data_IF_304124522484
#
_entry.id   IF_304124522484
#
_cell.length_a   1.000
_cell.length_b   1.000
_cell.length_c   1.000
_cell.angle_alpha   90.00
_cell.angle_beta   90.00
_cell.angle_gamma   90.00
#
_symmetry.space_group_name_H-M   'P 1'
#
loop_
_entity.id
_entity.type
_entity.pdbx_description
1 polymer ?
#
# COMPACT_ATOMS: atom_id res chain seq x y z
N UNK A 1 23.46 10.55 21.49
CA UNK A 1 22.74 11.33 20.51
C UNK A 1 20.75 11.25 20.70
N UNK A 2 20.57 12.00 21.44
CA UNK A 2 19.02 12.41 21.84
C UNK A 2 17.95 11.64 20.16
N UNK A 3 16.88 10.62 20.46
CA UNK A 3 15.98 10.76 19.66
C UNK A 3 15.63 11.60 18.86
N UNK A 4 15.30 13.21 19.07
CA UNK A 4 14.74 14.28 18.66
C UNK A 4 15.86 14.52 17.68
N UNK A 5 17.82 14.20 17.86
CA UNK A 5 18.55 14.74 17.08
C UNK A 5 18.49 14.00 15.80
N UNK A 6 18.43 12.86 15.87
CA UNK A 6 18.04 11.75 14.48
C UNK A 6 16.92 12.45 13.66
N UNK A 7 15.96 12.61 14.81
CA UNK A 7 14.51 12.64 13.83
C UNK A 7 15.07 14.60 13.10
N UNK A 8 15.69 15.44 13.48
CA UNK A 8 15.92 16.70 13.07
C UNK A 8 17.01 16.55 11.95
N UNK A 9 17.93 15.78 12.25
CA UNK A 9 18.70 15.37 10.92
C UNK A 9 18.14 14.96 9.88
N UNK A 10 17.33 13.61 9.87
CA UNK A 10 16.78 13.47 9.00
C UNK A 10 15.80 14.19 8.21
N UNK A 11 14.72 14.92 8.81
CA UNK A 11 13.90 15.86 8.59
C UNK A 11 14.66 17.27 7.26
N UNK A 12 16.41 17.62 8.38
CA UNK A 12 16.86 18.61 7.75
C UNK A 12 17.43 17.85 6.04
N UNK A 13 18.04 16.35 6.11
CA UNK A 13 18.61 16.31 4.97
C UNK A 13 17.28 15.85 3.55
N UNK A 14 16.17 15.50 4.72
CA UNK A 14 14.78 15.21 3.16
C UNK A 14 14.40 16.91 2.70
N UNK A 15 14.31 18.12 3.52
CA UNK A 15 14.25 19.19 2.72
C UNK A 15 15.77 20.16 2.03
N UNK A 16 16.65 19.60 2.10
CA UNK A 16 17.62 19.50 1.50
C UNK A 16 17.97 18.78 0.25
N UNK A 17 17.07 17.58 -0.06
CA UNK A 17 16.90 16.74 -0.91
C UNK A 17 16.02 17.24 -1.42
N UNK A 18 14.77 17.58 -1.14
CA UNK A 18 13.13 18.43 -2.08
C UNK A 18 13.88 19.46 -2.41
N UNK A 19 14.24 20.11 -2.00
CA UNK A 19 15.10 21.62 -2.46
C UNK A 19 16.00 21.69 -3.85
N UNK A 20 16.15 21.05 -3.89
CA UNK A 20 17.47 20.34 -5.24
C UNK A 20 16.69 20.14 -6.19
N UNK A 21 17.30 21.58 -7.54
CA UNK A 21 16.80 21.81 -8.80
C UNK A 21 17.61 21.01 -9.51
N UNK A 22 18.08 19.58 -10.20
CA UNK A 22 18.61 19.08 -10.57
C UNK A 22 19.47 17.94 -10.66
N UNK A 23 20.40 16.81 -11.22
CA UNK A 23 20.97 15.87 -10.89
C UNK A 23 21.01 15.21 -9.59
N UNK A 24 19.60 14.19 -9.60
CA UNK A 24 19.18 13.75 -8.17
C UNK A 24 19.95 12.48 -8.58
N UNK A 25 20.76 12.24 -7.74
CA UNK A 25 20.97 10.75 -7.63
C UNK A 25 20.33 9.45 -6.78
N UNK A 26 19.40 9.57 -7.87
CA UNK A 26 18.14 8.31 -7.68
C UNK A 26 18.53 7.08 -6.96
N UNK A 27 19.59 6.64 -6.90
CA UNK A 27 19.50 5.29 -6.79
C UNK A 27 20.09 5.54 -5.20
N UNK A 28 20.27 7.11 -4.53
CA UNK A 28 20.52 7.09 -3.04
C UNK A 28 19.23 8.15 -2.58
N UNK A 29 18.47 8.72 -3.51
CA UNK A 29 17.40 9.65 -2.90
C UNK A 29 16.36 8.76 -2.71
N UNK A 30 15.72 8.27 -3.69
CA UNK A 30 14.40 7.52 -3.61
C UNK A 30 14.58 6.31 -2.24
N UNK A 31 16.08 5.14 -2.02
CA UNK A 31 15.61 4.22 -0.27
C UNK A 31 15.55 5.43 0.15
N UNK A 32 16.06 6.34 0.38
CA UNK A 32 15.96 6.97 1.30
C UNK A 32 14.86 7.76 2.02
N UNK A 33 14.00 7.94 1.10
CA UNK A 33 12.84 8.89 0.85
C UNK A 33 11.59 7.71 1.39
N UNK A 34 12.15 6.25 0.85
CA UNK A 34 11.01 5.27 1.54
C UNK A 34 11.37 5.10 2.71
N UNK A 35 12.70 4.92 3.16
CA UNK A 35 12.96 4.77 4.21
C UNK A 35 12.25 5.69 5.63
N UNK A 36 12.58 7.18 5.31
CA UNK A 36 12.10 8.20 5.88
C UNK A 36 10.71 8.64 5.66
N UNK A 37 9.94 7.52 4.35
CA UNK A 37 8.66 7.88 4.65
C UNK A 37 7.89 6.59 5.54
N UNK A 38 8.39 5.46 6.01
CA UNK A 38 8.34 4.66 6.72
C UNK A 38 8.49 4.98 8.37
N UNK A 39 9.30 5.65 8.62
CA UNK A 39 9.61 6.32 9.56
C UNK A 39 8.56 7.42 10.26
N UNK A 40 8.34 8.35 9.39
CA UNK A 40 7.20 9.33 9.50
C UNK A 40 6.27 8.82 9.76
N UNK A 41 5.96 7.26 9.01
CA UNK A 41 4.49 6.62 9.09
C UNK A 41 4.47 6.03 10.70
N UNK A 42 5.58 5.40 11.19
CA UNK A 42 5.41 5.02 12.23
C UNK A 42 5.13 5.81 13.32
N UNK A 43 5.84 7.26 13.60
CA UNK A 43 6.07 8.18 14.64
C UNK A 43 4.94 8.92 14.11
N UNK A 44 3.37 8.42 13.51
CA UNK A 44 2.28 9.18 13.49
C UNK A 44 2.46 10.73 12.80
N UNK A 45 3.42 11.38 12.15
CA UNK A 45 3.74 12.47 11.29
C UNK A 45 2.99 12.60 9.80
N UNK A 46 2.01 12.50 9.84
CA UNK A 46 0.74 12.35 8.76
C UNK A 46 1.19 13.71 7.84
N UNK A 47 1.67 14.28 7.86
CA UNK A 47 1.76 16.22 7.33
C UNK A 47 3.15 15.38 6.70
N UNK A 48 4.42 14.77 6.94
CA UNK A 48 5.51 14.98 6.74
C UNK A 48 5.34 13.70 6.03
N UNK A 49 4.36 12.72 6.28
CA UNK A 49 4.86 11.36 5.67
C UNK A 49 3.78 11.78 3.76
N UNK A 50 2.52 12.44 4.25
CA UNK A 50 2.03 13.08 2.91
C UNK A 50 2.79 13.87 2.10
N UNK A 51 3.74 14.98 2.52
CA UNK A 51 5.05 15.59 1.44
C UNK A 51 5.92 15.02 0.59
N UNK A 52 6.54 13.63 1.86
CA UNK A 52 7.52 12.82 1.07
C UNK A 52 6.81 11.96 -0.09
N UNK A 53 5.44 11.56 0.32
CA UNK A 53 4.48 10.65 -0.56
C UNK A 53 4.47 11.57 -1.67
N UNK A 54 3.85 13.04 -2.16
CA UNK A 54 3.76 13.67 -3.05
C UNK A 54 5.59 13.84 -3.95
N UNK A 55 5.92 13.99 -3.17
CA UNK A 55 7.87 13.98 -3.54
C UNK A 55 8.11 13.03 -4.20
N UNK A 56 7.93 11.13 -3.40
CA UNK A 56 7.93 10.39 -4.28
C UNK A 56 7.17 9.81 -5.53
N UNK A 57 6.05 10.45 -5.56
CA UNK A 57 4.90 9.98 -6.73
C UNK A 57 5.33 10.81 -8.21
N UNK A 58 6.48 12.08 -7.57
CA UNK A 58 6.83 13.04 -8.54
C UNK A 58 7.92 12.34 -9.32
N UNK A 59 8.79 11.10 -9.03
CA UNK A 59 9.34 10.58 -9.73
C UNK A 59 8.85 9.20 -10.57
N UNK A 60 7.50 9.22 -10.14
CA UNK A 60 6.42 8.45 -11.01
C UNK A 60 6.88 6.79 -10.96
N UNK A 61 7.47 5.90 -12.16
CA UNK A 61 7.69 4.77 -12.18
C UNK A 61 9.01 4.24 -12.26
N UNK A 62 9.60 5.14 -11.55
CA UNK A 62 11.43 5.10 -11.10
C UNK A 62 11.53 4.68 -9.84
N UNK A 63 10.15 5.43 -8.90
CA UNK A 63 10.16 4.95 -7.93
C UNK A 63 9.72 3.14 -7.27
N UNK A 64 9.14 3.12 -8.42
CA UNK A 64 8.70 1.56 -8.14
C UNK A 64 9.65 0.27 -7.42
N UNK A 65 10.96 0.27 -7.90
CA UNK A 65 11.47 -0.70 -7.57
C UNK A 65 12.12 -0.46 -6.22
N UNK A 66 11.96 0.49 -6.11
CA UNK A 66 12.31 0.87 -4.20
C UNK A 66 11.65 0.64 -3.10
N UNK A 67 10.20 0.54 -3.50
CA UNK A 67 9.12 0.06 -2.92
C UNK A 67 9.34 -0.89 -2.01
N UNK A 68 9.12 -2.14 -2.70
CA UNK A 68 9.47 -3.19 -2.60
C UNK A 68 8.79 -3.85 -1.92
N UNK A 69 7.40 -4.04 -2.12
CA UNK A 69 5.97 -3.93 -1.24
C UNK A 69 6.12 -5.32 -0.60
N UNK A 70 6.71 -6.14 -1.01
CA UNK A 70 6.74 -7.89 -0.74
C UNK A 70 7.96 -7.51 0.88
N UNK A 71 8.66 -7.10 0.32
CA UNK A 71 9.75 -6.98 1.92
C UNK A 71 9.27 -6.24 2.69
N UNK A 72 7.92 -5.06 2.70
CA UNK A 72 7.32 -4.22 3.63
C UNK A 72 6.93 -4.80 4.69
N UNK A 73 6.69 -4.25 5.90
CA UNK A 73 5.98 -4.66 7.01
C UNK A 73 4.65 -3.75 6.66
N UNK A 74 3.74 -4.51 7.74
CA UNK A 74 2.15 -4.58 6.87
C UNK A 74 1.58 -3.19 7.24
N UNK A 75 2.30 -2.06 8.31
CA UNK A 75 2.21 -1.17 8.23
C UNK A 75 2.86 0.09 7.57
N UNK A 76 3.60 -0.13 6.52
CA UNK A 76 3.91 0.36 5.97
C UNK A 76 2.97 0.61 5.03
N UNK A 77 2.17 -0.85 4.33
CA UNK A 77 1.34 -1.00 2.90
C UNK A 77 0.13 -0.76 3.36
N UNK A 78 -0.03 -0.42 4.38
CA UNK A 78 -1.31 -0.46 4.92
C UNK A 78 -1.70 1.31 5.11
N UNK A 79 -0.42 2.19 5.35
CA UNK A 79 -0.21 3.25 4.91
C UNK A 79 -0.17 3.75 3.27
N UNK A 80 0.56 2.67 2.48
CA UNK A 80 0.79 2.73 1.39
C UNK A 80 -0.78 3.25 0.58
N UNK A 81 -1.58 1.94 1.17
CA UNK A 81 -2.73 1.59 0.43
C UNK A 81 -4.12 2.91 1.18
N UNK A 82 -3.58 3.64 2.38
CA UNK A 82 -4.45 4.60 2.90
C UNK A 82 -4.29 6.00 1.86
N UNK A 83 -2.92 6.30 2.02
CA UNK A 83 -2.37 8.21 1.28
C UNK A 83 -1.53 7.92 0.17
N UNK A 84 -1.02 6.49 -0.13
CA UNK A 84 0.37 7.20 -1.66
C UNK A 84 -1.09 6.55 -2.68
N UNK A 85 -1.34 5.37 -2.85
CA UNK A 85 -2.35 4.59 -3.68
C UNK A 85 -3.43 5.57 -4.17
N UNK A 86 -4.53 6.23 -3.39
CA UNK A 86 -4.98 7.29 -3.23
C UNK A 86 -4.02 8.48 -4.56
N UNK A 87 -3.29 8.92 -4.84
CA UNK A 87 -2.43 10.01 -4.94
C UNK A 87 -1.73 9.25 -6.60
N UNK A 88 -1.78 8.11 -6.88
CA UNK A 88 -1.36 7.30 -8.43
C UNK A 88 -2.34 7.47 -9.29
N UNK A 89 -1.52 7.89 -9.95
CA UNK A 89 -2.50 7.67 -11.48
C UNK A 89 -2.82 6.45 -11.85
N UNK A 90 -3.81 6.47 -12.74
CA UNK A 90 -3.98 4.32 -13.17
C UNK A 90 -2.89 4.28 -13.77
N UNK A 91 -2.07 4.65 -14.78
CA UNK A 91 -1.32 3.79 -15.55
C UNK A 91 -0.34 3.51 -14.83
N UNK A 92 0.62 5.04 -13.51
CA UNK A 92 1.47 4.29 -12.47
C UNK A 92 0.55 2.86 -11.67
N UNK A 93 -0.27 2.90 -11.00
CA UNK A 93 -1.22 1.59 -11.13
C UNK A 93 -1.06 0.38 -11.42
N UNK A 94 -1.40 0.58 -13.05
CA UNK A 94 -1.08 -0.32 -14.45
C UNK A 94 0.39 -1.27 -13.95
N UNK A 95 1.85 -0.23 -14.22
CA UNK A 95 3.25 -0.40 -14.14
C UNK A 95 3.51 -1.05 -12.77
N UNK A 96 2.43 -0.43 -11.45
CA UNK A 96 2.72 -1.22 -10.34
C UNK A 96 2.19 -2.22 -9.97
N UNK A 97 1.43 -3.03 -10.86
CA UNK A 97 0.83 -4.25 -10.88
C UNK A 97 1.76 -5.56 -10.05
N UNK A 98 2.72 -5.57 -10.65
CA UNK A 98 3.69 -6.93 -9.79
C UNK A 98 3.89 -6.49 -8.26
N UNK A 99 3.91 -5.63 -7.87
CA UNK A 99 4.27 -5.42 -6.15
C UNK A 99 2.87 -5.22 -5.55
N UNK A 100 1.91 -4.64 -6.10
CA UNK A 100 0.38 -4.95 -5.58
C UNK A 100 0.10 -6.13 -5.99
N UNK A 101 -0.02 -7.08 -6.68
CA UNK A 101 -0.40 -8.70 -6.75
C UNK A 101 0.69 -9.31 -5.19
N UNK A 102 1.69 -8.75 -5.21
CA UNK A 102 2.30 -9.05 -3.91
C UNK A 102 1.77 -8.85 -2.87
N UNK A 103 1.11 -7.69 -2.32
CA UNK A 103 0.13 -7.57 -1.62
C UNK A 103 -0.78 -8.58 -1.41
N UNK A 104 -2.12 -8.31 -2.77
CA UNK A 104 -2.74 -9.42 -2.59
C UNK A 104 -2.83 -10.61 -2.16
N UNK A 105 -1.78 -11.06 -2.54
CA UNK A 105 -1.72 -12.52 -2.25
C UNK A 105 -1.60 -12.86 -0.41
N UNK A 106 -0.94 -12.02 0.41
CA UNK A 106 -1.03 -11.85 1.62
C UNK A 106 -2.47 -12.33 2.06
N UNK A 107 -2.39 -13.11 3.28
CA UNK A 107 -4.00 -13.09 3.91
C UNK A 107 -3.40 -12.30 5.26
N UNK A 108 -3.46 -11.43 5.33
CA UNK A 108 -3.23 -9.96 6.56
C UNK A 108 -4.79 -10.27 6.76
N UNK A 109 -5.08 -10.97 8.26
CA UNK A 109 -6.36 -11.02 8.84
C UNK A 109 -6.52 -10.05 9.73
N UNK A 110 -5.70 -8.94 9.98
CA UNK A 110 -5.68 -8.31 11.03
C UNK A 110 -5.83 -7.16 10.58
N UNK A 111 -4.95 -6.38 9.58
CA UNK A 111 -5.45 -4.96 8.75
C UNK A 111 -6.04 -5.11 7.07
N UNK A 112 -6.42 -6.38 6.97
CA UNK A 112 -6.83 -6.25 5.91
C UNK A 112 -6.48 -5.63 4.58
N UNK A 113 -5.14 -5.28 4.54
CA UNK A 113 -4.60 -4.38 3.38
C UNK A 113 -4.75 -5.14 2.22
N UNK A 114 -4.87 -6.70 2.12
CA UNK A 114 -5.12 -6.59 0.55
C UNK A 114 -6.56 -6.72 0.41
N UNK A 115 -7.53 -6.56 1.00
CA UNK A 115 -9.02 -6.19 0.91
C UNK A 115 -9.03 -4.43 0.46
N UNK A 116 -8.21 -3.92 1.43
CA UNK A 116 -8.21 -2.13 1.39
C UNK A 116 -7.61 -2.19 -0.34
N UNK A 117 -6.58 -2.63 -0.93
CA UNK A 117 -5.94 -2.59 -1.88
C UNK A 117 -6.94 -2.92 -3.18
N UNK A 118 -7.78 -4.03 -2.49
CA UNK A 118 -8.75 -4.79 -3.85
C UNK A 118 -9.91 -3.75 -3.90
N UNK A 119 -10.57 -3.35 -3.03
CA UNK A 119 -11.55 -2.03 -2.78
C UNK A 119 -11.30 -1.58 -3.45
N UNK A 120 -9.82 -0.77 -3.46
CA UNK A 120 -9.54 0.85 -4.31
C UNK A 120 -9.62 0.41 -5.82
N UNK A 121 -9.02 -0.65 -6.06
CA UNK A 121 -8.49 -0.66 -7.21
C UNK A 121 -9.78 -1.21 -8.41
N UNK A 122 -10.92 -1.94 -7.50
CA UNK A 122 -12.21 -2.34 -7.88
C UNK A 122 -13.03 -0.62 -7.68
N UNK A 123 -13.00 0.16 -7.49
CA UNK A 123 -13.10 1.65 -7.29
C UNK A 123 -12.78 2.49 -8.66
N UNK A 124 -12.17 2.30 -8.93
CA UNK A 124 -11.31 2.86 -10.35
C UNK A 124 -11.17 1.87 -11.25
N UNK A 125 -11.85 0.53 -11.30
CA UNK A 125 -12.27 -0.38 -12.73
C UNK A 125 -11.23 -0.67 -12.83
N UNK A 126 -10.09 -1.13 -12.38
CA UNK A 126 -8.93 -1.59 -12.55
C UNK A 126 -9.14 -2.89 -12.35
N UNK A 127 -8.33 -4.18 -13.22
CA UNK A 127 -8.20 -5.66 -13.10
C UNK A 127 -9.22 -6.37 -12.54
N UNK A 128 -10.53 -5.72 -13.03
CA UNK A 128 -11.95 -6.12 -12.27
C UNK A 128 -12.12 -7.78 -12.42
N UNK A 129 -11.71 -8.10 -13.84
CA UNK A 129 -11.74 -9.92 -13.74
C UNK A 129 -11.14 -10.57 -12.72
N UNK A 130 -9.73 -9.79 -12.56
CA UNK A 130 -8.62 -10.87 -11.98
C UNK A 130 -8.53 -10.27 -10.55
N UNK A 131 -9.28 -8.95 -9.82
CA UNK A 131 -9.57 -9.27 -8.77
C UNK A 131 -10.64 -9.92 -8.10
N UNK A 132 -11.82 -10.21 -9.04
CA UNK A 132 -12.78 -11.29 -8.67
C UNK A 132 -12.37 -12.65 -8.31
N UNK A 133 -11.90 -13.13 -9.24
CA UNK A 133 -10.78 -14.11 -8.83
C UNK A 133 -10.40 -14.16 -7.48
N UNK A 134 -9.06 -13.40 -7.33
CA UNK A 134 -9.19 -13.11 -6.02
C UNK A 134 -9.47 -13.70 -4.78
N UNK A 135 -10.65 -12.84 -4.72
CA UNK A 135 -11.71 -12.49 -3.96
C UNK A 135 -12.67 -13.43 -3.56
N UNK A 136 -13.15 -14.42 -4.79
CA UNK A 136 -13.62 -15.29 -4.89
C UNK A 136 -12.18 -16.76 -4.09
N UNK A 137 -11.07 -16.95 -4.00
CA UNK A 137 -10.48 -17.66 -3.92
C UNK A 137 -9.75 -17.55 -2.70
N UNK A 138 -9.74 -16.25 -1.82
CA UNK A 138 -9.70 -15.63 -0.33
C UNK A 138 -10.93 -16.34 0.35
N UNK A 139 -11.70 -15.77 -0.22
CA UNK A 139 -13.33 -16.54 0.67
C UNK A 139 -13.03 -17.62 0.70
N UNK A 140 -13.16 -19.05 -0.51
CA UNK A 140 -13.24 -19.92 -0.10
C UNK A 140 -12.09 -20.58 0.82
N UNK A 141 -10.78 -20.00 0.66
CA UNK A 141 -9.33 -20.32 1.92
C UNK A 141 -10.03 -19.82 3.27
N UNK A 142 -10.81 -18.13 3.31
CA UNK A 142 -11.25 -17.98 4.49
C UNK A 142 -12.51 -19.39 5.42
N UNK A 143 -13.43 -19.30 4.51
CA UNK A 143 -14.49 -20.04 5.04
C UNK A 143 -14.05 -21.89 5.42
N UNK A 144 -12.83 -22.07 4.60
CA UNK A 144 -11.98 -23.29 5.24
C UNK A 144 -11.23 -23.60 6.55
N UNK A 145 -10.61 -22.15 6.22
CA UNK A 145 -9.92 -22.05 7.60
C UNK A 145 -11.40 -21.94 9.01
N UNK A 146 -12.38 -21.02 9.04
CA UNK A 146 -13.32 -21.16 9.43
C UNK A 146 -13.79 -22.78 10.22
N UNK A 147 -13.79 -23.55 9.08
CA UNK A 147 -14.23 -24.43 9.58
C UNK A 147 -13.50 -25.34 10.81
N UNK A 148 -12.15 -24.90 11.08
CA UNK A 148 -10.94 -25.43 11.75
C UNK A 148 -11.59 -24.81 13.37
N UNK A 149 -12.59 -24.23 13.46
CA UNK A 149 -12.89 -23.38 15.00
C UNK A 149 -13.36 -21.97 14.96
N UNK A 150 -13.34 -21.22 16.19
CA UNK A 150 -13.60 -20.16 16.12
C UNK A 150 -12.88 -19.12 16.05
N UNK A 151 -12.67 -18.39 14.96
CA UNK A 151 -11.56 -17.43 14.46
C UNK A 151 -12.18 -15.65 14.76
N UNK A 152 -12.26 -15.23 15.66
CA UNK A 152 -12.77 -13.40 15.10
C UNK A 152 -12.81 -13.20 14.33
N UNK A 153 -11.26 -12.47 13.70
CA UNK A 153 -10.26 -12.10 13.12
C UNK A 153 -10.57 -12.63 11.61
N UNK A 154 -10.60 -13.94 11.08
CA UNK A 154 -11.56 -14.74 10.17
C UNK A 154 -12.71 -14.31 9.80
N UNK A 155 -13.85 -14.00 10.49
CA UNK A 155 -14.81 -13.58 10.64
C UNK A 155 -15.17 -12.42 10.40
N UNK A 156 -14.19 -11.44 10.61
CA UNK A 156 -14.22 -10.19 10.46
C UNK A 156 -13.45 -9.80 8.92
N UNK A 157 -12.47 -10.48 8.45
CA UNK A 157 -12.19 -10.70 7.08
C UNK A 157 -12.99 -10.99 6.04
N UNK A 158 -14.08 -12.13 6.69
CA UNK A 158 -15.17 -12.65 5.70
C UNK A 158 -16.12 -11.46 5.78
N UNK A 159 -16.66 -10.58 6.52
CA UNK A 159 -17.46 -9.82 6.55
C UNK A 159 -17.13 -8.65 5.52
N UNK A 160 -15.76 -8.19 5.77
CA UNK A 160 -15.18 -7.60 4.69
C UNK A 160 -15.12 -7.46 3.72
N UNK A 161 -14.81 -9.17 3.28
CA UNK A 161 -14.70 -9.45 1.96
C UNK A 161 -16.18 -9.78 0.98
N UNK A 162 -17.52 -10.09 2.08
CA UNK A 162 -18.76 -10.47 1.40
C UNK A 162 -18.90 -9.02 0.88
N UNK A 163 -18.81 -8.16 1.79
CA UNK A 163 -19.32 -6.71 1.80
C UNK A 163 -18.42 -6.09 0.25
N UNK A 164 -17.41 -6.22 0.18
CA UNK A 164 -16.09 -5.95 -1.45
C UNK A 164 -17.51 -6.65 -2.37
N UNK A 165 -17.89 -7.97 -2.53
CA UNK A 165 -18.13 -8.64 -3.52
C UNK A 165 -19.38 -8.44 -2.98
N UNK A 166 -20.48 -7.80 -2.82
CA UNK A 166 -21.62 -7.84 -2.88
C UNK A 166 -21.80 -6.30 -3.53
N UNK A 167 -20.97 -5.49 -3.01
CA UNK A 167 -20.90 -3.66 -3.43
C UNK A 167 -20.77 -3.92 -4.88
N UNK A 168 -19.45 -4.80 -5.32
CA UNK A 168 -18.94 -4.86 -6.80
C UNK A 168 -19.90 -5.50 -7.66
N UNK A 169 -20.97 -6.19 -7.64
CA UNK A 169 -21.71 -7.57 -8.03
C UNK A 169 -22.10 -6.94 -9.27
N UNK A 170 -22.43 -5.97 -9.40
CA UNK A 170 -21.92 -5.20 -11.00
C UNK A 170 -21.82 -5.55 -11.64
N UNK A 171 -19.63 -5.10 -11.12
CA UNK A 171 -19.24 -5.20 -12.13
C UNK A 171 -19.01 -6.39 -13.18
N UNK A 172 -19.22 -7.69 -12.30
CA UNK A 172 -18.84 -9.10 -12.86
C UNK A 172 -19.98 -9.54 -13.74
N UNK A 173 -21.45 -8.95 -13.94
CA UNK A 173 -22.17 -9.56 -15.05
C UNK A 173 -21.61 -8.94 -16.07
N UNK A 174 -20.92 -9.44 -17.36
CA UNK A 174 -20.53 -9.98 -18.84
C UNK A 174 -21.23 -10.35 -19.32
#
# INVERSE_FOLDING_TARGET
MSQIDEWLNLMNKADEIMDKKGDLDVDSTIPFLVELLDTYQNAHLEDAAVKVTQYLLSFGRVMIPYLNLQQQETNFIHYFCGYVMPQCSDDLLIVMREQLWEVLQRNDTSEETDLVVINYLLQRKLFINELKEILVEKKKHMEQELIQGDRPFIQNYLESLNNILQVYQFLWVK
#
